data_IF_979823020881
#
_entry.id   IF_979823020881
#
_cell.length_a   1.000
_cell.length_b   1.000
_cell.length_c   1.000
_cell.angle_alpha   90.00
_cell.angle_beta   90.00
_cell.angle_gamma   90.00
#
_symmetry.space_group_name_H-M   'P 1'
#
loop_
_entity.id
_entity.type
_entity.pdbx_description
1 polymer ?
#
# COMPACT_ATOMS: atom_id res chain seq x y z
N UNK A 1 19.52 1.49 -19.59
CA UNK A 1 19.95 0.75 -18.45
C UNK A 1 19.15 0.54 -17.44
N UNK A 2 18.75 -0.51 -17.20
CA UNK A 2 18.07 -0.41 -15.78
C UNK A 2 19.05 -1.00 -14.50
N UNK A 3 19.05 0.79 -13.59
CA UNK A 3 20.11 0.97 -12.68
C UNK A 3 20.08 -0.20 -11.63
N UNK A 4 20.92 -0.89 -11.12
CA UNK A 4 21.40 -2.28 -10.73
C UNK A 4 20.78 -2.55 -9.41
N UNK A 5 19.33 -2.04 -9.38
CA UNK A 5 18.65 -2.62 -8.46
C UNK A 5 18.22 -4.29 -8.63
N UNK A 6 18.71 -4.93 -7.07
CA UNK A 6 19.05 -6.64 -7.38
C UNK A 6 18.29 -7.11 -6.69
N UNK A 7 17.29 -8.00 -7.74
CA UNK A 7 16.00 -8.92 -6.97
C UNK A 7 16.47 -10.17 -6.48
N UNK A 8 15.98 -10.62 -5.60
CA UNK A 8 16.16 -11.75 -5.09
C UNK A 8 14.79 -12.68 -5.16
N UNK A 9 15.23 -14.13 -5.08
CA UNK A 9 14.10 -14.71 -4.88
C UNK A 9 14.13 -15.06 -3.14
N UNK A 10 12.65 -15.98 -2.92
CA UNK A 10 12.33 -15.83 -1.41
C UNK A 10 13.23 -16.23 -0.94
N UNK A 11 14.36 -17.31 -0.82
CA UNK A 11 15.04 -17.56 0.21
C UNK A 11 16.28 -16.93 0.22
N UNK A 12 16.99 -16.11 -0.30
CA UNK A 12 17.75 -15.48 -0.56
C UNK A 12 17.56 -14.24 -0.06
N UNK A 13 16.37 -13.41 -0.26
CA UNK A 13 15.57 -12.19 0.48
C UNK A 13 15.55 -13.18 2.06
N UNK A 14 15.47 -13.86 2.39
CA UNK A 14 14.89 -14.61 3.80
C UNK A 14 16.28 -14.26 4.37
N UNK A 15 17.51 -15.12 3.75
CA UNK A 15 18.78 -15.11 4.20
C UNK A 15 19.19 -13.72 4.42
N UNK A 16 19.15 -12.95 3.26
CA UNK A 16 19.43 -11.33 3.16
C UNK A 16 19.01 -10.40 4.39
N UNK A 17 17.65 -10.76 4.93
CA UNK A 17 17.09 -10.12 5.84
C UNK A 17 17.37 -10.11 7.29
N UNK A 18 17.45 -11.80 7.21
CA UNK A 18 17.82 -12.21 8.85
C UNK A 18 19.28 -11.40 9.08
N UNK A 19 20.01 -11.90 8.23
CA UNK A 19 21.56 -11.21 8.47
C UNK A 19 21.37 -9.77 8.60
N UNK A 20 20.89 -8.83 8.20
CA UNK A 20 20.52 -7.93 8.41
C UNK A 20 20.30 -7.28 9.63
N UNK A 21 18.86 -7.91 9.67
CA UNK A 21 18.49 -7.41 11.39
C UNK A 21 19.17 -8.01 12.09
N UNK A 22 20.07 -9.77 12.09
CA UNK A 22 20.74 -9.84 13.37
C UNK A 22 22.24 -8.73 13.50
N UNK A 23 22.64 -7.86 11.99
CA UNK A 23 23.23 -7.15 12.68
C UNK A 23 23.48 -5.75 12.92
N UNK A 24 21.82 -5.36 12.81
CA UNK A 24 21.16 -4.40 13.33
C UNK A 24 21.09 -3.05 12.47
N UNK A 25 21.35 -3.78 10.93
CA UNK A 25 21.15 -2.70 10.18
C UNK A 25 19.93 -2.65 9.74
N UNK A 26 19.84 -1.14 9.33
CA UNK A 26 18.15 -1.24 8.95
C UNK A 26 18.43 -1.20 7.42
N UNK A 27 17.47 -1.74 6.91
CA UNK A 27 17.13 -2.06 5.03
C UNK A 27 15.37 -1.67 4.83
N UNK A 28 15.73 -1.51 3.70
CA UNK A 28 13.97 -1.26 3.01
C UNK A 28 13.45 -2.82 2.22
N UNK A 29 13.29 -3.51 2.04
CA UNK A 29 12.11 -5.05 1.50
C UNK A 29 10.90 -4.23 0.35
N UNK A 30 10.81 -4.75 -0.40
CA UNK A 30 9.50 -4.51 -1.08
C UNK A 30 9.53 -6.08 -1.77
N UNK A 31 8.64 -7.20 -2.02
CA UNK A 31 8.14 -7.85 -1.70
C UNK A 31 6.68 -7.97 -2.67
N UNK A 32 7.08 -8.70 -3.81
CA UNK A 32 5.77 -9.07 -5.00
C UNK A 32 4.90 -9.99 -4.34
N UNK A 33 3.77 -9.93 -5.07
CA UNK A 33 2.51 -11.03 -4.61
C UNK A 33 2.89 -12.30 -4.43
N UNK A 34 3.38 -12.79 -5.49
CA UNK A 34 3.98 -13.99 -5.77
C UNK A 34 5.45 -14.84 -4.64
N UNK A 35 6.11 -13.30 -4.39
CA UNK A 35 7.17 -13.78 -3.58
C UNK A 35 8.37 -14.23 -4.53
N UNK A 36 8.43 -13.74 -5.76
CA UNK A 36 9.37 -14.14 -6.25
C UNK A 36 10.16 -13.59 -6.79
N UNK A 37 9.81 -11.80 -6.70
CA UNK A 37 10.88 -11.19 -6.82
C UNK A 37 11.04 -10.31 -5.64
N UNK A 38 11.64 -10.11 -4.65
CA UNK A 38 11.98 -9.74 -3.69
C UNK A 38 13.17 -8.12 -3.82
N UNK A 39 12.96 -7.29 -3.34
CA UNK A 39 14.00 -6.14 -3.19
C UNK A 39 14.58 -5.99 -1.77
N UNK A 40 15.68 -6.14 -1.23
CA UNK A 40 16.06 -5.82 0.37
C UNK A 40 17.26 -4.87 -0.12
N UNK A 41 17.21 -3.73 0.49
CA UNK A 41 18.32 -3.06 0.18
C UNK A 41 18.92 -1.92 1.08
N UNK A 42 19.71 -1.68 1.65
CA UNK A 42 19.92 -0.31 2.56
C UNK A 42 19.66 0.75 2.52
N UNK A 43 19.57 1.80 3.21
CA UNK A 43 18.53 2.89 2.93
C UNK A 43 19.90 3.44 1.94
N UNK A 44 20.95 3.59 2.41
CA UNK A 44 22.15 4.28 1.80
C UNK A 44 22.58 3.52 0.29
N UNK A 45 22.52 2.47 0.32
CA UNK A 45 22.60 1.92 -1.49
C UNK A 45 21.09 2.02 -2.51
N UNK A 46 19.92 3.23 -1.78
CA UNK A 46 18.83 2.80 -2.96
C UNK A 46 19.01 4.16 -3.40
N UNK A 47 19.34 3.61 -5.21
CA UNK A 47 19.14 4.70 -5.95
C UNK A 47 17.85 5.07 -6.10
N UNK A 48 17.92 6.55 -5.71
CA UNK A 48 16.86 7.60 -5.69
C UNK A 48 16.20 7.93 -7.42
N UNK A 49 17.23 7.96 -8.35
CA UNK A 49 16.35 7.45 -9.65
C UNK A 49 16.12 6.24 -10.03
N UNK A 50 15.62 5.01 -9.30
CA UNK A 50 14.78 4.48 -9.30
C UNK A 50 14.46 3.80 -8.36
N UNK A 51 14.19 4.12 -7.35
CA UNK A 51 13.16 3.95 -6.31
C UNK A 51 13.12 5.27 -5.13
N UNK A 52 11.80 5.74 -5.12
CA UNK A 52 11.68 6.73 -4.08
C UNK A 52 10.75 5.79 -3.15
N UNK A 53 10.51 6.27 -1.83
CA UNK A 53 10.08 5.88 -0.99
C UNK A 53 9.58 7.29 0.57
N UNK A 54 8.64 7.15 0.99
CA UNK A 54 8.13 8.22 2.02
C UNK A 54 7.94 6.86 3.30
N UNK A 55 7.90 6.28 4.09
CA UNK A 55 7.65 5.94 4.91
C UNK A 55 7.27 6.03 6.59
N UNK A 56 6.12 6.96 6.68
CA UNK A 56 5.59 8.26 7.49
C UNK A 56 6.93 9.11 8.53
N UNK A 57 7.36 9.53 7.28
CA UNK A 57 8.95 10.56 7.55
C UNK A 57 10.15 10.03 7.22
N UNK A 58 10.36 8.50 7.15
CA UNK A 58 11.05 7.92 6.37
C UNK A 58 11.59 7.86 5.46
N UNK A 59 12.52 8.56 4.75
CA UNK A 59 12.34 8.83 3.30
C UNK A 59 14.18 9.05 2.73
N UNK A 60 13.83 8.83 1.35
CA UNK A 60 15.02 9.06 0.58
C UNK A 60 15.07 10.47 -0.58
N UNK A 61 13.69 10.83 -0.32
CA UNK A 61 13.39 12.08 -0.97
C UNK A 61 14.49 13.20 -0.31
N UNK A 62 15.14 13.84 -1.30
CA UNK A 62 15.58 15.30 -0.90
C UNK A 62 14.71 16.01 -0.68
N UNK A 63 15.14 16.85 0.30
CA UNK A 63 13.91 18.24 0.90
C UNK A 63 13.58 18.92 0.03
N UNK A 64 14.95 18.89 -1.32
CA UNK A 64 14.57 20.49 -2.03
C UNK A 64 13.84 19.96 -3.63
N UNK A 65 13.37 18.64 -3.21
CA UNK A 65 12.90 17.85 -4.79
C UNK A 65 11.14 18.20 -3.88
N UNK A 66 10.68 18.50 -3.46
CA UNK A 66 9.50 18.55 -2.37
C UNK A 66 8.74 19.53 -2.78
N UNK A 67 9.37 20.89 -3.31
CA UNK A 67 8.58 22.35 -3.60
C UNK A 67 8.38 23.01 -4.73
N UNK A 68 9.55 22.43 -5.87
CA UNK A 68 9.72 23.85 -6.97
C UNK A 68 8.55 23.67 -8.34
N UNK A 69 8.85 22.18 -8.40
CA UNK A 69 8.50 21.76 -10.18
C UNK A 69 6.86 21.94 -10.38
N UNK A 70 6.56 21.74 -8.86
CA UNK A 70 4.41 21.14 -9.21
C UNK A 70 3.78 22.64 -8.76
N UNK A 71 4.06 23.16 -8.02
CA UNK A 71 3.73 24.91 -7.78
C UNK A 71 3.61 26.00 -9.05
N UNK A 72 4.55 25.62 -9.68
CA UNK A 72 5.32 26.38 -11.08
C UNK A 72 4.50 25.57 -12.29
N UNK A 73 4.15 24.76 -12.41
CA UNK A 73 2.72 23.88 -13.16
C UNK A 73 1.45 24.78 -13.67
N UNK A 74 1.75 25.61 -14.69
CA UNK A 74 0.66 26.47 -15.68
C UNK A 74 -0.40 25.55 -16.18
N UNK A 75 -0.42 24.41 -16.50
CA UNK A 75 -0.87 23.62 -17.22
C UNK A 75 -1.86 23.12 -16.73
N UNK A 76 -3.48 22.71 -16.85
CA UNK A 76 -4.30 21.74 -16.07
C UNK A 76 -3.88 20.23 -16.35
N UNK A 77 -3.84 19.12 -15.48
CA UNK A 77 -3.82 17.92 -14.92
C UNK A 77 -4.59 17.40 -16.07
N UNK A 78 -4.18 16.66 -17.56
CA UNK A 78 -5.12 15.58 -17.69
C UNK A 78 -4.61 14.31 -16.90
N UNK A 79 -6.04 14.25 -16.43
CA UNK A 79 -6.43 12.72 -15.80
C UNK A 79 -7.91 12.15 -16.44
N UNK A 80 -8.17 11.03 -17.16
CA UNK A 80 -8.80 10.01 -17.26
C UNK A 80 -8.78 8.89 -16.98
N UNK A 81 -10.05 8.32 -16.72
CA UNK A 81 -10.17 7.35 -16.17
C UNK A 81 -11.27 6.73 -16.92
N UNK A 82 -11.28 5.23 -17.28
CA UNK A 82 -11.88 4.32 -17.91
C UNK A 82 -12.34 3.47 -16.95
N UNK A 83 -12.88 3.27 -16.38
CA UNK A 83 -14.18 1.93 -15.19
C UNK A 83 -14.41 0.87 -15.98
N UNK A 84 -14.25 -0.50 -15.48
CA UNK A 84 -15.02 -1.24 -16.14
C UNK A 84 -16.70 -1.15 -15.96
N UNK A 85 -17.30 -1.38 -17.01
CA UNK A 85 -19.10 -1.06 -17.08
C UNK A 85 -19.62 -1.64 -15.26
N UNK A 86 -20.71 -0.95 -15.11
CA UNK A 86 -21.65 -1.58 -13.95
C UNK A 86 -22.25 -3.34 -14.24
N UNK A 87 -22.09 -3.40 -15.47
CA UNK A 87 -22.57 -4.72 -15.85
C UNK A 87 -21.33 -6.09 -15.85
N UNK A 88 -20.77 -5.27 -15.85
CA UNK A 88 -19.26 -6.05 -15.70
C UNK A 88 -19.10 -6.77 -14.42
N UNK A 89 -18.84 -5.07 -13.44
CA UNK A 89 -18.74 -5.45 -12.18
C UNK A 89 -19.61 -6.03 -11.44
N UNK A 90 -20.98 -5.77 -11.87
CA UNK A 90 -22.60 -6.76 -11.30
C UNK A 90 -21.92 -8.37 -11.66
N UNK A 91 -21.58 -9.07 -12.55
CA UNK A 91 -21.59 -9.94 -13.03
C UNK A 91 -20.36 -10.45 -11.62
N UNK A 92 -19.16 -9.80 -11.70
CA UNK A 92 -18.12 -10.55 -11.14
C UNK A 92 -19.03 -10.30 -9.65
N UNK A 93 -19.20 -9.51 -9.16
CA UNK A 93 -20.23 -9.10 -8.06
C UNK A 93 -21.02 -10.22 -7.08
N UNK A 94 -22.02 -10.87 -8.15
CA UNK A 94 -22.75 -12.01 -8.10
C UNK A 94 -22.21 -13.44 -7.80
N UNK A 95 -20.66 -13.38 -8.39
CA UNK A 95 -19.97 -14.67 -8.29
C UNK A 95 -19.04 -14.48 -7.25
N UNK A 96 -18.93 -13.71 -6.45
CA UNK A 96 -18.37 -13.47 -5.27
C UNK A 96 -19.51 -13.78 -3.93
N UNK A 97 -19.92 -13.08 -4.18
CA UNK A 97 -21.37 -13.67 -3.29
C UNK A 97 -21.61 -14.79 -3.11
N UNK A 98 -22.25 -15.69 -4.33
CA UNK A 98 -22.08 -16.83 -4.77
C UNK A 98 -21.33 -17.47 -4.22
N UNK A 99 -20.21 -17.49 -3.95
CA UNK A 99 -19.04 -17.93 -2.92
C UNK A 99 -18.93 -18.27 -1.69
N UNK A 100 -19.00 -16.42 -1.26
CA UNK A 100 -19.65 -16.67 -0.11
C UNK A 100 -20.16 -17.23 0.93
N UNK A 101 -21.70 -17.15 -0.03
CA UNK A 101 -22.83 -17.82 0.41
C UNK A 101 -23.01 -19.40 0.48
N UNK A 102 -21.65 -19.81 -0.71
CA UNK A 102 -21.62 -21.63 -0.61
C UNK A 102 -20.20 -21.53 0.58
N UNK A 103 -20.12 -20.93 1.39
CA UNK A 103 -19.01 -21.36 2.38
C UNK A 103 -17.71 -21.54 2.38
N UNK A 104 -17.26 -20.78 0.32
CA UNK A 104 -16.23 -20.98 0.16
C UNK A 104 -15.17 -19.72 0.79
N UNK A 105 -15.99 -18.89 1.00
CA UNK A 105 -15.05 -17.80 1.95
C UNK A 105 -15.59 -16.95 2.57
N UNK A 106 -15.42 -16.23 3.67
CA UNK A 106 -16.37 -15.02 4.57
C UNK A 106 -16.05 -13.99 4.03
N UNK A 107 -15.10 -13.23 3.60
CA UNK A 107 -14.30 -12.09 3.23
C UNK A 107 -13.60 -11.83 2.07
N UNK A 108 -14.26 -10.87 0.78
CA UNK A 108 -13.54 -11.04 -0.19
C UNK A 108 -12.99 -9.85 -0.43
N UNK A 109 -11.90 -8.98 -1.07
CA UNK A 109 -11.49 -8.16 -1.48
C UNK A 109 -11.48 -7.81 -3.08
N UNK A 110 -12.84 -7.85 -3.04
CA UNK A 110 -12.80 -7.57 -5.39
C UNK A 110 -12.67 -6.26 -5.29
N UNK A 111 -11.85 -6.17 -6.41
CA UNK A 111 -10.47 -5.56 -7.09
C UNK A 111 -11.15 -5.54 -8.74
N UNK A 112 -11.36 -4.10 -9.31
CA UNK A 112 -11.12 -4.07 -10.55
C UNK A 112 -10.14 -2.88 -11.32
N UNK A 113 -9.25 -3.74 -11.97
CA UNK A 113 -8.39 -2.32 -12.82
C UNK A 113 -9.03 -0.69 -13.49
N UNK A 114 -8.87 -0.40 -13.35
CA UNK A 114 -9.28 1.55 -14.04
C UNK A 114 -8.10 1.82 -14.44
N UNK A 115 -8.18 1.47 -15.95
CA UNK A 115 -6.96 2.08 -16.47
C UNK A 115 -7.17 3.57 -16.38
N UNK A 116 -6.16 4.16 -16.62
CA UNK A 116 -5.99 6.04 -16.47
C UNK A 116 -4.89 6.25 -17.61
N UNK A 117 -5.72 7.37 -18.24
CA UNK A 117 -4.96 8.32 -19.26
C UNK A 117 -4.76 9.70 -18.34
N UNK A 118 -2.85 9.54 -18.17
CA UNK A 118 -2.50 10.93 -17.94
C UNK A 118 -1.27 11.50 -18.52
N UNK A 119 -1.32 12.96 -18.70
CA UNK A 119 -0.04 13.50 -18.92
C UNK A 119 1.25 13.75 -17.66
N UNK A 120 0.72 12.93 -16.69
CA UNK A 120 1.92 12.64 -15.34
C UNK A 120 2.32 11.26 -15.18
N UNK A 121 3.71 11.41 -14.93
CA UNK A 121 4.68 10.12 -15.33
C UNK A 121 4.37 10.05 -13.77
N UNK A 122 4.80 8.58 -13.57
CA UNK A 122 4.19 7.90 -11.90
C UNK A 122 4.97 8.66 -10.62
N UNK A 123 6.46 9.25 -11.08
CA UNK A 123 6.99 9.99 -10.22
C UNK A 123 6.60 11.60 -10.25
N UNK A 124 6.05 12.10 -11.39
CA UNK A 124 4.92 12.81 -10.91
C UNK A 124 3.66 13.22 -9.83
N UNK A 125 3.02 11.62 -10.00
CA UNK A 125 2.31 10.84 -8.86
C UNK A 125 2.53 11.17 -8.01
N UNK A 126 3.52 10.85 -7.72
CA UNK A 126 4.72 10.14 -6.44
C UNK A 126 5.04 11.48 -5.94
N UNK A 127 5.12 12.32 -6.18
CA UNK A 127 6.03 13.88 -5.77
C UNK A 127 4.75 14.93 -5.42
N UNK A 128 3.57 15.10 -6.23
CA UNK A 128 2.97 15.58 -5.83
C UNK A 128 1.49 15.19 -5.13
N UNK A 129 1.77 13.59 -4.12
CA UNK A 129 0.86 13.14 -3.73
C UNK A 129 1.42 13.50 -2.69
N UNK A 130 0.33 13.85 -1.24
CA UNK A 130 0.17 13.42 -0.12
C UNK A 130 -0.24 12.24 0.85
N UNK A 131 0.17 11.57 1.13
CA UNK A 131 -0.17 10.27 1.93
C UNK A 131 1.37 9.81 2.53
N UNK A 132 0.69 9.20 3.73
CA UNK A 132 1.71 8.82 4.80
C UNK A 132 2.63 8.15 4.28
N UNK A 133 2.33 6.69 3.35
CA UNK A 133 2.76 5.47 3.47
C UNK A 133 2.99 5.43 1.57
N UNK A 134 4.12 6.03 1.16
CA UNK A 134 4.32 5.96 -0.13
C UNK A 134 5.21 5.56 -1.08
N UNK A 135 5.41 5.03 -2.13
CA UNK A 135 6.85 3.95 -2.49
C UNK A 135 6.45 4.58 -4.14
N UNK A 136 7.40 4.71 -4.78
CA UNK A 136 7.46 4.83 -6.33
C UNK A 136 8.94 3.82 -6.95
N UNK A 137 8.24 3.17 -7.46
CA UNK A 137 9.32 1.90 -8.58
C UNK A 137 9.44 2.66 -9.95
N UNK A 138 10.68 3.35 -10.58
CA UNK A 138 10.99 3.71 -11.74
C UNK A 138 10.30 2.61 -12.91
N UNK A 139 9.40 3.21 -13.78
CA UNK A 139 8.54 2.29 -14.79
C UNK A 139 7.75 1.53 -14.78
N UNK A 140 7.97 1.08 -13.46
CA UNK A 140 6.84 0.13 -12.91
C UNK A 140 5.55 0.43 -11.90
N UNK A 141 5.84 0.82 -11.07
CA UNK A 141 4.12 1.40 -10.31
C UNK A 141 4.89 2.45 -9.24
N UNK A 142 3.57 3.22 -9.02
CA UNK A 142 3.45 4.03 -7.60
C UNK A 142 2.34 3.47 -6.97
N UNK A 143 2.63 3.40 -5.20
CA UNK A 143 1.79 2.83 -4.36
C UNK A 143 1.47 3.57 -3.55
N UNK A 144 0.37 3.94 -2.44
CA UNK A 144 0.44 4.41 -1.22
C UNK A 144 -0.98 3.91 -0.63
N UNK A 145 -0.37 4.13 0.52
CA UNK A 145 -1.12 2.98 1.33
C UNK A 145 -1.33 4.25 2.84
N UNK A 146 -2.80 4.20 3.00
CA UNK A 146 -3.04 4.80 4.55
C UNK A 146 -2.86 4.49 5.57
N UNK A 147 -2.82 2.63 5.28
CA UNK A 147 -2.32 1.94 7.25
C UNK A 147 -0.73 1.72 6.83
N UNK A 148 -0.84 1.56 7.87
CA UNK A 148 0.65 0.37 8.10
C UNK A 148 0.76 -0.83 8.62
N UNK A 149 1.25 -2.29 7.87
CA UNK A 149 1.50 -3.24 7.94
C UNK A 149 1.58 -3.66 9.62
N UNK A 150 2.41 -3.51 9.98
CA UNK A 150 3.04 -3.87 11.32
C UNK A 150 3.98 -2.79 11.82
N UNK A 151 4.15 -2.28 13.37
CA UNK A 151 5.21 -1.54 13.89
C UNK A 151 5.85 -2.32 15.10
N UNK A 152 6.96 -2.54 15.21
CA UNK A 152 7.70 -3.58 16.09
C UNK A 152 8.48 -2.50 16.60
N UNK A 153 8.49 -2.22 18.02
CA UNK A 153 9.10 -1.49 18.73
C UNK A 153 9.14 -2.20 20.21
N UNK A 154 9.99 -1.51 21.02
CA UNK A 154 10.44 -2.46 22.87
C UNK A 154 9.72 -3.33 22.84
N UNK A 155 9.90 -4.32 22.00
CA UNK A 155 10.03 -6.12 21.71
C UNK A 155 8.87 -6.14 21.73
N UNK A 156 7.60 -5.28 21.23
CA UNK A 156 5.98 -5.74 21.19
C UNK A 156 6.29 -5.17 19.60
N UNK A 157 5.18 -6.43 18.82
CA UNK A 157 4.18 -5.93 17.59
C UNK A 157 3.04 -5.14 17.87
N UNK A 158 2.82 -4.66 17.31
CA UNK A 158 1.78 -3.52 17.11
C UNK A 158 0.87 -3.47 15.44
N UNK A 159 0.04 -3.87 15.19
CA UNK A 159 -1.23 -3.62 14.31
C UNK A 159 -2.17 -2.71 14.73
N UNK A 160 -2.55 -1.65 13.41
CA UNK A 160 -3.80 -0.50 13.72
C UNK A 160 -4.26 -0.60 12.25
N UNK A 161 -5.07 -2.07 12.19
CA UNK A 161 -6.28 -1.93 11.45
C UNK A 161 -7.08 -1.28 11.39
N UNK A 162 -7.65 -0.15 10.32
CA UNK A 162 -8.55 0.43 9.51
C UNK A 162 -9.63 -0.14 9.04
N UNK A 163 -10.69 -0.17 9.27
CA UNK A 163 -12.09 -0.50 8.40
C UNK A 163 -13.61 0.46 9.16
N UNK A 164 -14.31 0.48 7.81
CA UNK A 164 -15.06 1.21 8.35
C UNK A 164 -14.83 3.07 7.49
N UNK A 165 -15.40 3.82 6.90
CA UNK A 165 -15.67 4.88 6.39
C UNK A 165 -16.90 5.52 6.25
N UNK A 166 -16.67 7.08 7.00
CA UNK A 166 -17.84 7.53 6.91
C UNK A 166 -17.48 9.00 6.42
N UNK A 167 -18.48 9.67 5.67
CA UNK A 167 -18.36 10.98 5.80
C UNK A 167 -18.29 12.00 6.51
N UNK A 168 -17.21 12.57 7.32
CA UNK A 168 -17.12 13.08 8.45
C UNK A 168 -17.59 14.40 8.21
N UNK A 169 -18.15 15.63 7.53
CA UNK A 169 -19.07 16.19 7.27
C UNK A 169 -20.51 15.74 7.67
N UNK A 170 -21.06 14.85 7.89
CA UNK A 170 -22.32 14.41 8.31
C UNK A 170 -22.20 14.40 10.10
N UNK A 171 -23.68 15.08 10.17
CA UNK A 171 -23.96 14.85 11.95
C UNK A 171 -23.73 14.04 12.58
N UNK A 172 -22.97 13.41 13.56
CA UNK A 172 -22.42 12.98 14.21
C UNK A 172 -22.03 11.76 14.21
N UNK A 173 -20.99 11.58 12.64
CA UNK A 173 -20.42 10.87 11.98
C UNK A 173 -19.58 9.90 12.59
N UNK A 174 -18.95 10.33 13.50
CA UNK A 174 -18.53 9.60 14.95
C UNK A 174 -19.46 8.32 15.81
N UNK A 175 -20.48 8.79 15.98
CA UNK A 175 -21.05 8.08 16.58
C UNK A 175 -21.57 6.99 15.65
N UNK A 176 -22.26 7.11 14.39
CA UNK A 176 -22.78 6.34 13.07
C UNK A 176 -22.39 5.97 12.89
N UNK A 177 -20.65 5.63 12.40
CA UNK A 177 -19.52 4.79 12.24
C UNK A 177 -19.22 3.39 13.50
N UNK A 178 -19.56 4.09 14.70
CA UNK A 178 -19.32 2.98 15.70
C UNK A 178 -20.48 2.47 15.92
N UNK A 179 -21.64 2.67 15.79
CA UNK A 179 -22.64 1.97 16.00
C UNK A 179 -23.57 1.32 14.88
N UNK A 180 -22.32 1.33 13.67
CA UNK A 180 -23.19 0.82 12.34
C UNK A 180 -22.60 -0.89 12.50
N UNK A 181 -23.68 -1.50 12.48
CA UNK A 181 -23.25 -3.14 12.61
C UNK A 181 -22.61 -3.80 11.82
N UNK A 182 -22.45 -3.28 10.44
CA UNK A 182 -21.62 -3.96 9.42
C UNK A 182 -20.54 -3.69 9.64
N UNK A 183 -20.28 -2.28 9.86
CA UNK A 183 -18.96 -1.52 10.23
C UNK A 183 -17.90 -2.30 11.54
N UNK A 184 -18.91 -2.16 12.25
CA UNK A 184 -18.34 -3.07 13.71
C UNK A 184 -18.06 -4.47 13.28
N UNK A 185 -18.71 -5.36 12.71
CA UNK A 185 -18.47 -6.85 12.68
C UNK A 185 -17.43 -6.93 11.30
N UNK A 186 -17.40 -6.21 10.74
CA UNK A 186 -16.26 -6.15 9.43
C UNK A 186 -14.97 -5.73 10.54
N UNK A 187 -14.90 -4.47 11.48
CA UNK A 187 -13.65 -4.27 12.17
C UNK A 187 -13.49 -5.61 13.00
N UNK A 188 -14.18 -5.97 13.85
CA UNK A 188 -14.22 -7.62 14.55
C UNK A 188 -13.53 -8.51 13.57
N UNK A 189 -13.83 -8.97 12.70
CA UNK A 189 -13.09 -9.56 11.66
C UNK A 189 -12.05 -9.49 11.41
N UNK A 190 -11.49 -8.27 11.00
CA UNK A 190 -9.90 -8.52 10.74
C UNK A 190 -9.10 -8.09 12.39
N UNK A 191 -9.78 -7.88 12.63
CA UNK A 191 -8.71 -7.46 14.16
C UNK A 191 -8.42 -8.82 15.14
N UNK A 192 -9.79 -9.92 14.46
CA UNK A 192 -9.55 -11.37 15.27
C UNK A 192 -8.65 -12.19 14.16
N UNK A 193 -8.81 -11.50 12.96
CA UNK A 193 -7.60 -12.72 12.08
C UNK A 193 -6.17 -12.38 12.05
N UNK A 194 -6.04 -10.50 12.54
CA UNK A 194 -4.62 -9.77 12.14
C UNK A 194 -4.08 -10.45 13.98
N UNK A 195 -4.93 -10.95 15.00
CA UNK A 195 -4.59 -11.16 16.54
C UNK A 195 -3.75 -12.50 15.60
N UNK A 196 -5.40 -13.46 15.10
CA UNK A 196 -4.31 -15.19 14.78
C UNK A 196 -3.07 -14.93 14.54
N UNK A 197 -3.43 -14.31 13.75
CA UNK A 197 -1.84 -14.06 12.66
C UNK A 197 -0.26 -13.88 13.39
N UNK A 198 -0.70 -12.80 13.92
CA UNK A 198 0.62 -12.02 15.18
C UNK A 198 0.67 -13.10 16.02
N UNK A 199 -0.08 -14.01 16.31
CA UNK A 199 -0.23 -15.23 17.25
C UNK A 199 1.12 -16.28 17.26
N UNK A 200 0.80 -16.29 15.24
CA UNK A 200 2.18 -17.73 14.73
C UNK A 200 3.83 -16.79 15.08
N UNK A 201 3.84 -15.39 15.03
CA UNK A 201 5.40 -15.00 15.02
C UNK A 201 5.78 -15.22 16.61
#
# INVERSE_FOLDING_TARGET
>A
TFSDMRFYNRIEAVCRMNRLGAERRPFLFVIDYKQEQVIVEEPDQIDSEALLYNLDGVTNVATASRVNDWENRTSAIRWETFPITQSAYADSFHKVVGHIRAGNSYLVNLTCATPVRTDLSLKDVFVSSEARYKLWMKDRFVVFSPEIFVKIRDEHIYSYPMKGTIDATLPDARRRILEDPKETAEHATIVDLIRNDLSMV
#
